data_IF_621804172340
#
_entry.id   IF_621804172340
#
_cell.length_a   1.000
_cell.length_b   1.000
_cell.length_c   1.000
_cell.angle_alpha   90.00
_cell.angle_beta   90.00
_cell.angle_gamma   90.00
#
_symmetry.space_group_name_H-M   'P 1'
#
loop_
_entity.id
_entity.type
_entity.pdbx_description
1 polymer ?
#
# COMPACT_ATOMS: atom_id res chain seq x y z
N UNK A 1 -11.46 -7.76 13.11
CA UNK A 1 -9.61 -7.73 14.11
C UNK A 1 -9.40 -7.90 12.71
N UNK A 2 -8.02 -7.20 12.33
CA UNK A 2 -7.25 -7.33 11.01
C UNK A 2 -6.87 -8.53 11.70
N UNK A 3 -5.99 -9.33 10.56
CA UNK A 3 -4.80 -10.36 10.51
C UNK A 3 -3.55 -9.80 10.28
N UNK A 4 -3.31 -10.13 10.80
CA UNK A 4 -1.31 -9.37 10.71
C UNK A 4 -0.67 -10.60 10.34
N UNK A 5 0.73 -10.61 9.27
CA UNK A 5 1.30 -11.74 8.97
C UNK A 5 2.72 -10.77 9.66
N UNK A 6 3.50 -12.21 9.96
CA UNK A 6 4.48 -11.56 11.12
C UNK A 6 5.93 -13.12 10.77
N UNK A 7 6.99 -11.90 10.12
CA UNK A 7 8.12 -12.84 10.44
C UNK A 7 9.54 -12.67 11.25
N UNK A 8 9.97 -13.88 12.12
CA UNK A 8 10.68 -13.99 12.96
C UNK A 8 12.17 -13.87 12.11
N UNK A 9 13.14 -13.41 12.55
CA UNK A 9 14.50 -13.33 12.29
C UNK A 9 15.27 -14.87 12.03
N UNK A 10 14.47 -15.73 12.43
CA UNK A 10 14.90 -17.20 11.88
C UNK A 10 13.95 -17.72 11.05
N UNK A 11 13.16 -16.86 10.35
CA UNK A 11 12.45 -17.17 9.20
C UNK A 11 11.49 -17.94 9.13
N UNK A 12 10.88 -17.83 10.75
CA UNK A 12 9.16 -18.47 10.13
C UNK A 12 8.24 -17.12 10.19
N UNK A 13 7.59 -17.72 9.25
CA UNK A 13 6.35 -16.74 9.04
C UNK A 13 4.86 -17.43 9.97
N UNK A 14 4.22 -16.55 10.82
CA UNK A 14 3.00 -16.93 11.55
C UNK A 14 1.97 -15.42 11.64
N UNK A 15 0.83 -15.72 11.50
CA UNK A 15 -0.12 -14.91 11.76
C UNK A 15 -0.63 -14.60 12.92
N UNK A 16 -1.01 -13.38 13.40
CA UNK A 16 -1.71 -12.88 14.85
C UNK A 16 -2.86 -11.85 13.85
N UNK A 17 -4.13 -11.92 14.77
CA UNK A 17 -5.14 -11.31 15.10
C UNK A 17 -4.75 -10.24 15.95
N UNK A 18 -4.82 -8.79 15.70
CA UNK A 18 -4.10 -8.03 16.54
C UNK A 18 -5.30 -6.54 16.47
N UNK A 19 -5.81 -5.71 17.22
CA UNK A 19 -6.59 -4.27 17.13
C UNK A 19 -5.47 -3.22 16.73
N UNK A 20 -6.07 -2.79 15.72
CA UNK A 20 -5.24 -1.52 15.02
C UNK A 20 -4.54 -0.91 15.82
N UNK A 21 -4.81 -0.50 17.52
CA UNK A 21 -4.57 0.37 17.97
C UNK A 21 -3.63 -0.16 18.92
N UNK A 22 -3.16 -1.47 19.00
CA UNK A 22 -2.38 -2.27 19.91
C UNK A 22 -0.60 -1.98 19.37
N UNK A 23 0.13 -2.04 19.83
CA UNK A 23 1.06 -2.16 19.31
C UNK A 23 2.12 -3.93 19.12
N UNK A 24 2.59 -3.72 17.79
CA UNK A 24 3.00 -4.98 17.01
C UNK A 24 3.67 -5.93 17.89
N UNK A 25 3.62 -6.87 17.80
CA UNK A 25 4.43 -8.28 18.65
C UNK A 25 6.30 -8.61 18.28
N UNK A 26 6.70 -7.68 18.82
CA UNK A 26 8.22 -7.87 19.03
C UNK A 26 8.78 -9.35 19.36
N UNK A 27 8.28 -10.20 19.83
CA UNK A 27 8.25 -11.51 19.84
C UNK A 27 7.20 -13.31 19.19
N UNK A 28 8.44 -13.96 18.40
CA UNK A 28 8.01 -14.66 18.10
C UNK A 28 6.86 -15.61 18.44
N UNK A 29 6.11 -16.57 18.75
CA UNK A 29 5.88 -17.36 19.41
C UNK A 29 6.32 -18.90 19.73
N UNK A 30 7.41 -19.29 18.29
CA UNK A 30 7.76 -20.51 17.99
C UNK A 30 9.12 -20.23 18.49
N UNK A 31 9.94 -19.34 18.45
CA UNK A 31 11.41 -19.29 19.24
C UNK A 31 11.83 -18.51 19.75
N UNK A 32 10.85 -17.74 20.42
CA UNK A 32 11.38 -16.49 20.74
C UNK A 32 11.89 -14.96 20.69
N UNK A 33 12.82 -15.35 19.21
CA UNK A 33 13.04 -14.53 18.78
C UNK A 33 12.48 -13.08 18.09
N UNK A 34 13.07 -12.44 17.82
CA UNK A 34 12.50 -10.86 17.37
C UNK A 34 11.58 -11.06 16.04
N UNK A 35 10.40 -10.79 16.20
CA UNK A 35 9.52 -10.60 15.20
C UNK A 35 9.17 -9.22 14.35
N UNK A 36 8.97 -9.17 13.16
CA UNK A 36 8.61 -7.92 12.73
C UNK A 36 7.49 -8.05 11.50
N UNK A 37 6.69 -7.12 11.64
CA UNK A 37 5.18 -7.25 10.90
C UNK A 37 5.59 -7.58 9.44
N UNK A 38 5.02 -8.60 8.61
CA UNK A 38 5.41 -8.55 7.15
C UNK A 38 3.65 -8.00 6.83
N UNK A 39 4.07 -6.71 5.65
CA UNK A 39 3.47 -6.21 4.89
C UNK A 39 3.51 -6.89 3.85
N UNK A 40 2.71 -7.81 3.34
CA UNK A 40 2.51 -8.27 1.97
C UNK A 40 2.00 -6.94 0.87
N UNK A 41 2.98 -6.41 -0.16
CA UNK A 41 2.04 -5.97 -1.07
C UNK A 41 1.29 -6.25 -2.13
N UNK A 42 0.51 -6.27 -1.63
CA UNK A 42 -0.78 -6.17 -2.88
C UNK A 42 -0.04 -5.88 -4.24
N UNK A 43 -0.17 -7.33 -4.87
CA UNK A 43 0.36 -7.03 -5.99
C UNK A 43 -0.61 -5.78 -7.19
N UNK A 44 -0.30 -5.06 -7.40
CA UNK A 44 -0.89 -3.75 -7.76
C UNK A 44 -0.94 -4.82 -9.50
N UNK A 45 -1.93 -5.47 -9.34
CA UNK A 45 -2.26 -6.33 -10.59
C UNK A 45 -3.06 -4.95 -11.98
N UNK A 46 -1.98 -4.31 -12.87
CA UNK A 46 -2.25 -3.14 -13.47
C UNK A 46 -3.62 -3.87 -14.80
N UNK A 47 -4.30 -4.04 -14.02
CA UNK A 47 -5.51 -4.74 -14.92
C UNK A 47 -7.05 -3.05 -14.93
N UNK A 48 -6.36 -2.34 -16.02
CA UNK A 48 -7.21 -1.05 -16.61
C UNK A 48 -7.89 -0.51 -15.28
N UNK A 49 -8.16 -0.59 -13.89
CA UNK A 49 -8.72 0.11 -12.95
C UNK A 49 -7.88 0.34 -11.80
N UNK A 50 -7.30 1.02 -11.78
CA UNK A 50 -6.36 1.86 -10.17
C UNK A 50 -7.16 2.38 -9.71
N UNK A 51 -8.06 2.37 -8.49
CA UNK A 51 -8.98 3.18 -7.48
C UNK A 51 -7.87 4.00 -6.79
N UNK A 52 -7.48 5.50 -8.16
CA UNK A 52 -6.68 6.75 -7.66
C UNK A 52 -7.60 6.81 -6.17
N UNK A 53 -7.07 6.99 -4.60
CA UNK A 53 -7.44 6.93 -3.35
C UNK A 53 -6.88 8.57 -3.35
N UNK A 54 -8.04 9.27 -3.58
CA UNK A 54 -8.35 10.52 -3.46
C UNK A 54 -7.31 11.62 -3.18
N UNK A 55 -6.13 11.48 -4.38
CA UNK A 55 -5.17 12.27 -4.73
C UNK A 55 -4.82 12.84 -6.07
N UNK A 56 -5.41 14.04 -6.04
CA UNK A 56 -5.53 14.91 -7.35
C UNK A 56 -4.19 14.55 -8.47
N UNK A 57 -4.39 13.54 -9.02
CA UNK A 57 -3.50 13.42 -10.12
C UNK A 57 -3.29 14.82 -11.32
N UNK A 58 -2.13 15.15 -11.66
CA UNK A 58 -1.68 16.05 -12.37
C UNK A 58 -2.68 15.72 -14.00
N UNK A 59 -3.27 13.89 -14.37
CA UNK A 59 -4.10 14.57 -15.08
C UNK A 59 -5.52 14.35 -14.87
N UNK A 60 -6.08 14.70 -13.42
CA UNK A 60 -7.17 15.01 -13.01
C UNK A 60 -7.23 16.70 -13.11
N UNK A 61 -6.22 17.27 -13.14
CA UNK A 61 -6.21 18.92 -13.34
C UNK A 61 -6.17 19.24 -14.52
N UNK A 62 -6.15 18.73 -15.36
CA UNK A 62 -5.85 18.40 -16.78
C UNK A 62 -6.71 18.30 -17.11
N UNK A 63 -7.68 17.05 -16.89
CA UNK A 63 -9.19 16.86 -16.92
C UNK A 63 -10.20 17.51 -16.64
N UNK A 64 -9.94 18.52 -15.60
CA UNK A 64 -10.92 19.76 -15.21
C UNK A 64 -10.87 21.07 -15.89
N UNK A 65 -9.61 21.26 -16.46
CA UNK A 65 -9.48 22.13 -17.21
C UNK A 65 -10.44 22.40 -18.82
N UNK A 66 -11.15 23.89 -19.32
CA UNK A 66 -12.04 23.82 -20.30
C UNK A 66 -11.36 23.20 -21.19
N UNK A 67 -11.74 22.76 -22.13
CA UNK A 67 -11.32 22.37 -23.60
C UNK A 67 -10.57 23.42 -24.11
N UNK A 68 -11.13 24.53 -24.49
CA UNK A 68 -10.04 26.03 -25.07
C UNK A 68 -8.49 25.81 -24.14
N UNK A 69 -8.45 25.57 -22.98
CA UNK A 69 -7.31 25.55 -22.40
C UNK A 69 -6.13 24.36 -22.45
N UNK A 70 -6.82 23.34 -23.43
CA UNK A 70 -6.02 21.57 -23.36
C UNK A 70 -5.32 22.06 -24.51
N UNK A 71 -5.67 22.55 -25.55
CA UNK A 71 -4.32 22.72 -26.99
C UNK A 71 -3.43 23.33 -26.72
N UNK A 72 -2.96 24.70 -25.73
CA UNK A 72 -1.89 25.12 -25.77
C UNK A 72 -0.40 25.02 -25.41
N UNK A 73 -0.67 23.22 -24.46
CA UNK A 73 0.38 22.83 -23.98
C UNK A 73 0.68 21.24 -24.00
N UNK A 74 1.17 21.17 -25.60
CA UNK A 74 1.75 19.25 -26.10
C UNK A 74 2.82 20.15 -26.54
N UNK A 75 3.92 20.19 -25.04
CA UNK A 75 5.18 20.28 -24.97
C UNK A 75 5.50 18.78 -25.88
N UNK A 76 5.95 19.16 -27.52
CA UNK A 76 7.13 17.94 -28.00
C UNK A 76 8.02 18.23 -27.22
N UNK A 77 8.38 16.27 -27.22
CA UNK A 77 9.39 15.88 -26.72
C UNK A 77 10.40 16.15 -26.60
#
# INVERSE_FOLDING_TARGET
>A
MPLYEYECAKGHRFEALQKVADKPLKRCAVCSASAKRSISQPTLLHNRGVHVFDRVTKDDALRARPSSLKSFKKDKF
#
